data_IF_964116555072
#
_entry.id   IF_964116555072
#
_cell.length_a   1.000
_cell.length_b   1.000
_cell.length_c   1.000
_cell.angle_alpha   90.00
_cell.angle_beta   90.00
_cell.angle_gamma   90.00
#
_symmetry.space_group_name_H-M   'P 1'
#
loop_
_entity.id
_entity.type
_entity.pdbx_description
1 polymer ?
#
# COMPACT_ATOMS: atom_id res chain seq x y z
N UNK A 1 -31.58 -50.42 39.07
CA UNK A 1 -31.20 -49.35 39.93
C UNK A 1 -29.62 -48.56 39.47
N UNK A 2 -29.49 -47.54 39.28
CA UNK A 2 -28.16 -46.67 38.42
C UNK A 2 -27.81 -46.85 36.96
N UNK A 3 -27.42 -46.19 36.09
CA UNK A 3 -26.97 -44.18 36.85
C UNK A 3 -27.04 -44.15 35.44
N UNK A 4 -27.94 -42.86 34.77
CA UNK A 4 -27.93 -42.02 33.91
C UNK A 4 -25.83 -41.31 33.61
N UNK A 5 -25.38 -41.46 32.48
CA UNK A 5 -24.25 -40.51 32.31
C UNK A 5 -24.86 -39.92 31.01
N UNK A 6 -25.82 -38.89 31.25
CA UNK A 6 -25.40 -38.20 29.86
C UNK A 6 -24.75 -37.38 29.40
N UNK A 7 -23.44 -37.38 28.39
CA UNK A 7 -22.31 -36.95 27.55
C UNK A 7 -23.08 -35.36 27.14
N UNK A 8 -22.80 -34.64 27.88
CA UNK A 8 -23.04 -33.31 26.96
C UNK A 8 -22.72 -32.76 26.41
N UNK A 9 -22.17 -33.40 24.51
CA UNK A 9 -22.26 -33.03 23.71
C UNK A 9 -22.18 -31.61 23.56
N UNK A 10 -21.31 -30.26 24.25
CA UNK A 10 -21.42 -28.85 24.21
C UNK A 10 -20.64 -28.80 22.42
N UNK A 11 -21.50 -28.55 21.43
CA UNK A 11 -20.69 -27.98 20.34
C UNK A 11 -20.57 -26.54 20.51
N UNK A 12 -19.18 -26.64 20.47
CA UNK A 12 -18.32 -25.53 20.44
C UNK A 12 -18.74 -24.75 18.94
N UNK A 13 -19.94 -24.17 18.67
CA UNK A 13 -19.86 -23.39 17.38
C UNK A 13 -19.13 -21.93 17.45
N UNK A 14 -17.41 -22.41 17.02
CA UNK A 14 -16.55 -21.69 16.50
C UNK A 14 -17.32 -20.18 15.28
N UNK A 15 -17.69 -19.65 16.11
CA UNK A 15 -17.31 -18.18 15.18
C UNK A 15 -16.48 -18.13 14.32
N UNK A 16 -16.16 -19.10 13.27
CA UNK A 16 -15.02 -18.34 12.13
C UNK A 16 -14.69 -16.83 12.35
N UNK A 17 -14.06 -15.77 13.32
CA UNK A 17 -13.76 -14.70 12.80
C UNK A 17 -13.28 -14.75 11.75
N UNK A 18 -14.16 -13.75 10.58
CA UNK A 18 -13.13 -13.76 8.87
C UNK A 18 -12.06 -12.56 9.64
N UNK A 19 -10.71 -13.26 9.64
CA UNK A 19 -9.78 -12.62 9.70
C UNK A 19 -10.21 -11.38 8.55
N UNK A 20 -10.16 -10.10 9.21
CA UNK A 20 -10.07 -8.87 8.91
C UNK A 20 -8.99 -8.85 7.65
N UNK A 21 -9.31 -8.92 6.57
CA UNK A 21 -8.48 -8.92 5.41
C UNK A 21 -7.49 -7.73 5.23
N UNK A 22 -6.07 -7.86 5.35
CA UNK A 22 -4.91 -7.09 5.59
C UNK A 22 -5.45 -5.66 4.18
N UNK A 23 -5.10 -5.03 4.07
CA UNK A 23 -5.64 -3.42 3.13
C UNK A 23 -4.10 -3.16 3.39
N UNK A 24 -2.80 -2.27 2.71
CA UNK A 24 -2.25 -1.56 2.56
C UNK A 24 -1.94 -1.42 1.04
N UNK A 25 -1.36 0.09 0.92
CA UNK A 25 -0.91 0.84 0.00
C UNK A 25 0.70 1.22 0.55
N UNK A 26 1.58 0.96 -0.74
CA UNK A 26 2.82 1.70 -0.36
C UNK A 26 3.07 2.37 -1.74
N UNK A 27 3.29 3.34 -1.95
CA UNK A 27 3.65 4.37 -2.95
C UNK A 27 4.97 4.97 -2.97
N UNK A 28 5.71 4.81 -3.50
CA UNK A 28 7.34 5.28 -3.61
C UNK A 28 7.46 6.14 -4.81
N UNK A 29 8.10 7.47 -4.87
CA UNK A 29 9.12 7.85 -5.96
C UNK A 29 10.34 8.36 -5.68
N UNK A 30 10.87 7.80 -6.45
CA UNK A 30 12.56 7.72 -6.22
C UNK A 30 13.57 8.76 -7.46
N UNK A 31 14.12 9.34 -7.02
CA UNK A 31 15.29 9.97 -8.19
C UNK A 31 16.43 9.45 -7.86
N UNK A 32 16.71 8.86 -9.50
CA UNK A 32 18.56 8.42 -9.68
C UNK A 32 19.69 9.49 -9.18
N UNK A 33 19.07 10.35 -9.35
CA UNK A 33 20.52 11.87 -8.75
C UNK A 33 19.54 12.94 -8.13
N UNK A 34 19.88 12.99 -6.67
CA UNK A 34 19.28 13.90 -5.54
C UNK A 34 20.17 14.19 -4.87
N UNK A 35 20.43 15.69 -4.43
CA UNK A 35 21.23 15.64 -3.36
C UNK A 35 21.06 15.64 -1.53
N UNK A 36 19.83 15.66 -1.55
CA UNK A 36 19.02 15.81 -0.21
C UNK A 36 17.90 14.65 -0.25
N UNK A 37 16.49 14.69 -0.35
CA UNK A 37 15.33 13.99 -0.28
C UNK A 37 15.03 13.11 -1.58
N UNK A 38 15.72 12.14 -1.70
CA UNK A 38 15.60 11.20 -2.80
C UNK A 38 14.68 9.99 -3.64
N UNK A 39 13.89 9.85 -1.73
CA UNK A 39 12.55 9.36 -2.04
C UNK A 39 11.61 9.32 -1.34
N UNK A 40 10.71 9.53 -1.44
CA UNK A 40 8.96 10.15 -0.71
C UNK A 40 8.25 8.56 -0.81
N UNK A 41 8.19 8.08 0.22
CA UNK A 41 7.53 7.08 0.91
C UNK A 41 5.83 7.25 1.29
N UNK A 42 4.97 7.19 0.52
CA UNK A 42 3.74 7.41 1.04
C UNK A 42 3.37 5.52 1.58
N UNK A 43 2.99 5.52 2.58
CA UNK A 43 1.87 4.54 3.58
C UNK A 43 0.98 4.82 3.94
N UNK A 44 0.06 3.81 3.36
CA UNK A 44 -1.34 3.81 3.47
C UNK A 44 -2.27 2.84 4.02
N UNK A 45 -2.75 2.57 5.66
CA UNK A 45 -3.79 1.53 5.54
C UNK A 45 -4.87 1.79 6.21
N UNK A 46 -5.60 1.12 7.08
CA UNK A 46 -6.81 1.43 7.57
C UNK A 46 -6.74 2.71 8.66
N UNK A 47 -5.67 3.22 9.28
CA UNK A 47 -5.72 3.29 10.40
C UNK A 47 -5.05 4.99 9.98
N UNK A 48 -4.02 4.86 9.36
CA UNK A 48 -2.90 5.71 9.16
C UNK A 48 -2.60 6.03 7.47
N UNK A 49 -2.30 7.42 7.54
CA UNK A 49 -1.59 7.88 5.74
C UNK A 49 0.18 8.59 6.66
N UNK A 50 1.36 8.03 6.27
CA UNK A 50 2.51 7.84 6.58
C UNK A 50 3.29 8.31 5.31
N UNK A 51 4.08 9.72 5.07
CA UNK A 51 5.21 9.87 4.15
C UNK A 51 5.88 10.52 5.11
N UNK A 52 7.37 9.43 4.43
CA UNK A 52 8.48 9.07 4.34
C UNK A 52 9.43 9.75 4.04
N UNK A 53 10.63 10.99 4.05
CA UNK A 53 11.55 11.29 2.95
C UNK A 53 12.73 10.47 3.35
N UNK A 54 13.24 10.28 2.49
CA UNK A 54 14.70 9.35 2.78
C UNK A 54 15.41 9.41 1.89
N UNK A 55 16.87 9.65 2.34
CA UNK A 55 18.47 10.25 1.54
C UNK A 55 18.92 9.07 0.79
N UNK A 56 19.77 9.11 0.01
CA UNK A 56 20.38 7.91 -0.51
C UNK A 56 21.44 7.58 0.81
N UNK A 57 21.89 8.74 1.32
CA UNK A 57 22.82 8.46 2.89
C UNK A 57 22.05 7.75 3.63
N UNK A 58 22.53 6.19 3.93
CA UNK A 58 21.30 5.14 4.52
C UNK A 58 22.15 5.34 6.19
N UNK A 59 22.48 6.50 6.69
CA UNK A 59 22.86 6.79 7.62
C UNK A 59 22.13 7.75 8.57
N UNK A 60 21.39 8.49 7.32
CA UNK A 60 20.47 9.70 7.87
C UNK A 60 19.19 8.74 8.00
N UNK A 61 18.55 9.30 9.52
CA UNK A 61 17.33 8.52 9.20
C UNK A 61 16.28 9.17 8.59
N UNK A 62 15.32 8.38 7.79
CA UNK A 62 14.31 9.23 7.70
C UNK A 62 13.38 9.99 8.08
N UNK A 63 12.76 11.18 7.65
CA UNK A 63 11.81 12.49 8.10
C UNK A 63 10.70 11.43 8.01
N UNK A 64 9.73 10.83 8.89
CA UNK A 64 8.29 10.71 8.51
C UNK A 64 7.35 11.53 9.49
N UNK A 65 6.21 11.84 8.68
CA UNK A 65 4.66 12.61 9.36
C UNK A 65 4.09 11.42 9.12
N UNK A 66 2.79 11.60 10.18
CA UNK A 66 2.06 10.79 9.98
C UNK A 66 0.36 11.63 10.39
N UNK A 67 -0.28 10.97 9.41
CA UNK A 67 -2.18 11.72 9.61
C UNK A 67 -3.04 10.73 9.37
N UNK A 68 -3.95 11.06 9.97
CA UNK A 68 -4.98 10.12 10.11
C UNK A 68 -5.91 10.64 9.53
N UNK A 69 -6.61 9.97 8.75
CA UNK A 69 -7.51 9.56 7.55
C UNK A 69 -8.70 10.66 8.11
N UNK A 70 -9.11 11.72 7.46
CA UNK A 70 -10.13 13.18 7.82
C UNK A 70 -11.31 12.49 7.84
N UNK A 71 -12.00 11.41 7.00
CA UNK A 71 -13.14 10.41 7.12
C UNK A 71 -12.55 8.91 7.33
N UNK A 72 -13.09 7.43 8.11
CA UNK A 72 -12.88 6.64 8.00
C UNK A 72 -13.25 5.73 6.88
N UNK A 73 -13.76 6.65 6.26
CA UNK A 73 -13.99 5.38 4.68
C UNK A 73 -12.95 5.84 3.31
N UNK A 74 -12.39 6.40 3.60
CA UNK A 74 -11.30 7.50 2.35
C UNK A 74 -10.60 6.46 2.05
N UNK A 75 -9.76 5.70 2.95
CA UNK A 75 -9.21 4.45 2.67
C UNK A 75 -9.63 3.40 1.79
N UNK A 76 -10.77 2.94 2.34
CA UNK A 76 -11.72 2.12 1.78
C UNK A 76 -12.20 2.46 0.01
N UNK A 77 -12.65 3.50 -0.57
CA UNK A 77 -12.23 4.14 -1.18
C UNK A 77 -11.22 4.05 -1.98
N UNK A 78 -10.39 4.53 -2.01
CA UNK A 78 -9.01 4.49 -2.09
C UNK A 78 -8.88 2.85 -2.43
N UNK A 79 -8.82 2.45 -1.64
CA UNK A 79 -8.32 0.91 -1.88
C UNK A 79 -9.07 -0.21 -2.87
N UNK A 80 -10.08 0.41 -2.62
CA UNK A 80 -11.61 -0.05 -3.83
C UNK A 80 -11.30 0.35 -5.03
N UNK A 81 -10.51 1.96 -5.39
CA UNK A 81 -10.53 2.27 -6.60
C UNK A 81 -8.90 1.27 -7.52
N UNK A 82 -8.07 0.82 -6.39
CA UNK A 82 -7.16 -0.16 -7.04
C UNK A 82 -8.17 -0.49 -8.40
N UNK A 83 -7.42 -0.42 -9.46
CA UNK A 83 -7.75 -1.49 -10.93
C UNK A 83 -6.90 -3.20 -10.95
N UNK A 84 -8.11 -3.80 -11.23
CA UNK A 84 -7.38 -5.43 -10.85
C UNK A 84 -6.33 -5.39 -11.77
N UNK A 85 -6.13 -5.42 -12.68
CA UNK A 85 -5.28 -5.36 -13.66
C UNK A 85 -3.62 -4.94 -13.22
N UNK A 86 -3.76 -4.72 -12.19
CA UNK A 86 -2.50 -4.01 -11.51
C UNK A 86 -1.97 -5.59 -11.30
N UNK A 87 -3.06 -6.19 -10.26
CA UNK A 87 -2.43 -7.84 -10.08
C UNK A 87 -1.69 -8.44 -10.86
N UNK A 88 -1.79 -8.03 -11.98
CA UNK A 88 -1.06 -8.55 -13.20
C UNK A 88 -0.01 -8.04 -13.59
N UNK A 89 0.40 -6.93 -13.31
CA UNK A 89 1.86 -6.56 -13.66
C UNK A 89 2.77 -6.90 -13.56
N UNK A 90 4.17 -6.68 -14.09
CA UNK A 90 5.31 -7.54 -14.28
C UNK A 90 5.75 -6.85 -13.04
N UNK A 91 6.79 -6.96 -12.24
CA UNK A 91 7.60 -6.45 -11.75
C UNK A 91 8.33 -5.28 -11.64
N UNK A 92 8.59 -5.16 -12.73
CA UNK A 92 9.17 -3.56 -13.82
C UNK A 92 8.26 -3.46 -15.30
N UNK A 93 7.91 -2.20 -15.04
CA UNK A 93 6.94 -1.48 -16.43
C UNK A 93 8.10 -0.40 -16.42
N UNK A 94 8.11 -1.00 -18.02
CA UNK A 94 9.47 0.04 -18.99
C UNK A 94 11.24 0.42 -18.17
N UNK A 95 11.92 1.34 -18.50
CA UNK A 95 12.88 1.16 -17.73
C UNK A 95 13.20 2.35 -16.73
N UNK A 96 12.46 2.35 -15.50
CA UNK A 96 12.09 2.81 -14.42
C UNK A 96 13.72 3.40 -13.71
N UNK A 97 14.84 3.14 -13.86
CA UNK A 97 16.38 3.41 -13.67
C UNK A 97 17.21 3.90 -14.86
N UNK A 98 16.60 3.87 -16.05
CA UNK A 98 17.57 4.57 -17.04
C UNK A 98 17.62 6.16 -17.68
N UNK A 99 16.01 6.65 -16.47
CA UNK A 99 16.44 8.42 -16.73
C UNK A 99 16.52 9.03 -15.20
N UNK A 100 17.24 9.96 -15.52
CA UNK A 100 17.76 11.20 -14.17
C UNK A 100 16.09 11.55 -13.62
N UNK A 101 15.30 11.16 -13.87
CA UNK A 101 13.78 11.42 -13.07
C UNK A 101 13.36 10.57 -12.20
N UNK A 102 14.32 9.33 -12.40
CA UNK A 102 13.78 7.95 -11.57
C UNK A 102 12.58 7.76 -11.95
N UNK A 103 12.00 6.65 -10.67
CA UNK A 103 10.65 5.59 -11.26
C UNK A 103 9.91 5.99 -9.70
N UNK A 104 8.86 5.03 -10.41
CA UNK A 104 7.87 4.93 -9.36
C UNK A 104 7.65 3.68 -8.76
N UNK A 105 7.52 2.86 -7.74
CA UNK A 105 7.54 1.75 -6.69
C UNK A 105 5.93 1.74 -5.68
N UNK A 106 5.57 0.69 -6.41
CA UNK A 106 3.91 0.76 -5.61
C UNK A 106 3.72 -0.81 -5.43
N UNK A 107 3.53 -1.00 -4.52
CA UNK A 107 3.11 -2.23 -3.66
C UNK A 107 1.48 -2.01 -2.77
N UNK A 108 0.70 -3.04 -2.95
CA UNK A 108 -0.43 -3.30 -2.69
C UNK A 108 -1.05 -4.25 -2.57
N UNK A 109 -1.30 -4.14 -1.09
CA UNK A 109 -2.31 -5.63 -0.50
C UNK A 109 -3.84 -5.19 -0.75
N UNK A 110 -4.49 -6.33 -1.18
CA UNK A 110 -5.97 -5.75 -0.80
C UNK A 110 -6.55 -6.90 -0.85
N UNK A 111 -7.64 -7.71 -0.47
CA UNK A 111 -8.19 -9.17 -0.13
C UNK A 111 -7.74 -10.02 -0.16
N UNK A 112 -6.49 -10.09 -0.27
CA UNK A 112 -5.43 -11.24 0.26
C UNK A 112 -4.29 -11.31 -1.20
N UNK A 113 -4.98 -10.49 -1.98
CA UNK A 113 -3.83 -10.48 -3.00
C UNK A 113 -3.07 -9.17 -2.98
N UNK A 114 -1.71 -10.02 -3.35
CA UNK A 114 -0.36 -8.65 -3.73
C UNK A 114 0.52 -8.61 -5.06
N UNK A 115 1.05 -7.21 -5.17
CA UNK A 115 1.67 -7.52 -6.15
C UNK A 115 2.15 -5.74 -5.87
N UNK A 116 4.07 -6.19 -6.38
CA UNK A 116 4.94 -4.99 -6.35
C UNK A 116 5.30 -4.76 -7.58
N UNK A 117 5.09 -3.39 -8.24
CA UNK A 117 5.84 -3.34 -9.48
C UNK A 117 6.42 -1.90 -9.52
N UNK A 118 7.83 -1.26 -10.14
CA UNK A 118 8.47 -0.40 -10.01
C UNK A 118 8.54 -0.02 -11.77
N UNK A 119 7.78 1.14 -12.18
CA UNK A 119 7.32 1.82 -12.99
C UNK A 119 8.30 2.50 -13.88
N UNK A 120 8.39 3.19 -14.68
CA UNK A 120 8.50 4.24 -15.61
C UNK A 120 7.80 4.96 -15.52
N UNK A 121 8.08 6.44 -15.37
CA UNK A 121 6.95 7.20 -15.13
C UNK A 121 6.05 7.72 -16.41
N UNK A 122 7.00 7.38 -17.53
CA UNK A 122 6.46 7.15 -18.67
C UNK A 122 5.45 6.87 -19.31
N UNK A 123 6.17 5.35 -18.96
CA UNK A 123 5.13 3.88 -18.83
C UNK A 123 4.24 3.59 -18.19
N UNK A 124 3.44 4.33 -17.84
CA UNK A 124 2.28 4.53 -16.72
C UNK A 124 1.59 3.88 -17.44
N UNK A 125 1.06 2.18 -17.53
CA UNK A 125 -0.17 2.11 -17.77
C UNK A 125 -1.28 2.75 -17.34
N UNK A 126 -2.59 2.89 -19.04
CA UNK A 126 -3.10 4.18 -19.13
C UNK A 126 -4.20 3.58 -17.97
N UNK A 127 -4.29 2.61 -17.56
CA UNK A 127 -5.47 2.01 -16.42
C UNK A 127 -4.94 2.58 -15.34
N UNK A 128 -4.31 2.89 -14.65
CA UNK A 128 -3.28 3.37 -13.47
C UNK A 128 -3.22 4.92 -13.16
N UNK A 129 -3.43 5.51 -14.10
CA UNK A 129 -3.32 7.30 -14.42
C UNK A 129 -3.79 7.51 -13.28
N UNK A 130 -5.51 7.15 -13.44
CA UNK A 130 -6.41 8.09 -12.52
C UNK A 130 -5.98 7.73 -10.91
N UNK A 131 -5.28 6.75 -10.93
CA UNK A 131 -5.18 6.04 -9.32
C UNK A 131 -3.54 6.01 -8.89
N UNK A 132 -2.42 6.81 -9.79
CA UNK A 132 -1.43 7.42 -9.56
C UNK A 132 -1.23 8.78 -9.23
N UNK A 133 -2.10 9.25 -10.20
CA UNK A 133 -2.49 10.49 -9.70
C UNK A 133 -3.06 11.14 -8.50
N UNK A 134 -4.13 10.12 -7.80
CA UNK A 134 -4.98 9.98 -6.75
C UNK A 134 -3.72 10.46 -5.67
N UNK A 135 -2.69 9.43 -5.48
CA UNK A 135 -1.78 8.99 -4.96
C UNK A 135 -0.51 10.24 -4.57
N UNK A 136 -0.46 11.18 -5.94
CA UNK A 136 0.36 12.02 -5.69
C UNK A 136 -0.08 13.32 -4.91
N UNK A 137 -1.41 13.18 -5.50
CA UNK A 137 -2.29 14.64 -5.00
C UNK A 137 -2.37 13.95 -3.16
N UNK A 138 -2.23 13.08 -2.85
CA UNK A 138 -2.61 12.45 -1.17
C UNK A 138 -1.17 12.89 -0.94
N UNK A 139 0.39 12.49 -1.24
CA UNK A 139 1.48 12.42 -1.01
C UNK A 139 1.63 14.63 -1.03
N UNK A 140 0.78 15.20 -1.76
CA UNK A 140 1.08 16.52 -1.83
C UNK A 140 0.95 17.25 -0.78
N UNK A 141 -0.03 16.64 -0.06
CA UNK A 141 -0.70 16.86 1.34
C UNK A 141 0.12 17.26 2.44
N UNK A 142 1.74 16.88 2.48
CA UNK A 142 2.50 16.53 3.94
C UNK A 142 3.47 17.26 3.06
N UNK A 143 3.50 18.22 1.95
CA UNK A 143 4.44 19.43 2.01
C UNK A 143 4.14 20.33 2.93
#
# INVERSE_FOLDING_TARGET
MMRFFLFTFILCTSFAANPSVAHSIVFETYASECVRECQHILTLDKLRQEMCFKSWDQKKQPRCIEHKWKNKNDFQILINSVPESFFSLPETVGSPDAFDQGGIKLFILKDGKNNKSDIDPSEVPKFMNTFIKKLRDLASEFN
#
